data_IF_360526746182
#
_entry.id   IF_360526746182
#
_cell.length_a   1.000
_cell.length_b   1.000
_cell.length_c   1.000
_cell.angle_alpha   90.00
_cell.angle_beta   90.00
_cell.angle_gamma   90.00
#
_symmetry.space_group_name_H-M   'P 1'
#
loop_
_entity.id
_entity.type
_entity.pdbx_description
1 polymer ?
#
# COMPACT_ATOMS: atom_id res chain seq x y z
N UNK A 1 -1.58 25.39 -20.56
CA UNK A 1 -2.54 25.41 -20.75
C UNK A 1 -3.16 23.39 -19.86
N UNK A 2 -3.40 22.88 -21.28
CA UNK A 2 -3.29 21.56 -21.18
C UNK A 2 -2.31 20.65 -20.53
N UNK A 3 -1.04 21.05 -21.07
CA UNK A 3 0.12 20.55 -20.49
C UNK A 3 0.47 20.53 -18.98
N UNK A 4 0.14 22.17 -18.17
CA UNK A 4 -0.30 22.16 -16.87
C UNK A 4 -0.87 21.33 -16.13
N UNK A 5 -2.16 21.37 -16.66
CA UNK A 5 -3.19 20.66 -16.22
C UNK A 5 -2.89 19.44 -16.18
N UNK A 6 -2.23 18.64 -16.74
CA UNK A 6 -2.04 17.58 -16.87
C UNK A 6 -0.73 16.60 -15.84
N UNK A 7 0.45 17.81 -16.16
CA UNK A 7 1.28 17.57 -14.68
C UNK A 7 0.73 17.85 -13.11
N UNK A 8 -0.53 18.97 -13.37
CA UNK A 8 -0.78 18.77 -11.71
C UNK A 8 -1.76 17.48 -11.86
N UNK A 9 -2.14 16.79 -12.70
CA UNK A 9 -2.75 15.88 -12.28
C UNK A 9 -2.32 14.25 -11.83
N UNK A 10 -0.90 14.70 -12.90
CA UNK A 10 0.00 13.19 -12.90
C UNK A 10 0.86 13.61 -11.35
N UNK A 11 1.05 14.68 -10.60
CA UNK A 11 1.53 15.15 -9.29
C UNK A 11 0.56 14.81 -8.24
N UNK A 12 -0.92 15.00 -8.54
CA UNK A 12 -1.94 14.50 -8.01
C UNK A 12 -1.77 12.66 -7.58
N UNK A 13 -1.73 12.24 -8.46
CA UNK A 13 -1.84 10.69 -8.82
C UNK A 13 -0.30 9.96 -7.84
N UNK A 14 0.67 10.89 -7.69
CA UNK A 14 1.97 10.26 -6.97
C UNK A 14 1.66 10.64 -5.40
N UNK A 15 1.06 11.49 -5.44
CA UNK A 15 0.76 11.64 -3.85
C UNK A 15 -0.04 10.96 -3.64
N UNK A 16 -1.50 10.59 -3.85
CA UNK A 16 -2.33 9.65 -3.62
C UNK A 16 -1.43 8.16 -3.74
N UNK A 17 -0.39 8.09 -4.69
CA UNK A 17 -0.12 6.97 -4.68
C UNK A 17 1.13 6.56 -3.05
N UNK A 18 1.58 7.76 -2.89
CA UNK A 18 2.53 8.01 -1.75
C UNK A 18 1.99 7.72 -0.31
N UNK A 19 0.36 7.91 -0.78
CA UNK A 19 -0.39 8.41 0.66
C UNK A 19 -0.58 6.46 0.90
N UNK A 20 -0.91 5.85 -0.27
CA UNK A 20 -1.43 4.39 0.14
C UNK A 20 0.02 3.40 0.11
N UNK A 21 1.14 3.67 0.10
CA UNK A 21 2.38 3.49 0.60
C UNK A 21 2.49 3.42 2.16
N UNK A 22 2.27 4.86 2.31
CA UNK A 22 2.59 5.00 3.92
C UNK A 22 1.75 4.15 5.00
N UNK A 23 0.43 4.19 4.04
CA UNK A 23 -0.96 3.17 4.44
C UNK A 23 -0.25 1.19 4.77
N UNK A 24 0.03 1.43 3.63
CA UNK A 24 0.32 0.01 3.41
C UNK A 24 1.60 -0.15 4.72
N UNK A 25 2.46 0.53 4.80
CA UNK A 25 3.48 0.75 5.79
C UNK A 25 2.93 0.45 7.05
N UNK A 26 2.18 1.37 7.51
CA UNK A 26 1.46 1.47 8.83
C UNK A 26 0.31 0.02 9.20
N UNK A 27 0.09 -0.25 8.58
CA UNK A 27 -0.93 -1.10 8.56
C UNK A 27 -0.08 -2.82 8.55
N UNK A 28 1.11 -2.99 7.90
CA UNK A 28 1.99 -3.89 8.35
C UNK A 28 2.93 -3.63 9.66
N UNK A 29 3.36 -2.96 10.22
CA UNK A 29 3.62 -2.42 11.33
C UNK A 29 2.58 -3.06 12.18
N UNK A 30 1.49 -2.84 12.22
CA UNK A 30 0.40 -2.73 13.55
C UNK A 30 0.07 -4.67 12.81
N UNK A 31 0.41 -5.70 11.93
CA UNK A 31 0.40 -6.98 11.66
C UNK A 31 1.21 -7.45 12.03
N UNK A 32 2.46 -6.63 12.53
CA UNK A 32 3.38 -7.12 13.13
C UNK A 32 3.80 -7.08 14.65
N UNK A 33 3.11 -5.64 15.19
CA UNK A 33 3.14 -5.80 16.87
C UNK A 33 1.86 -6.70 17.15
N UNK A 34 0.86 -6.99 16.18
CA UNK A 34 -0.62 -8.29 16.75
C UNK A 34 0.23 -9.53 16.87
N UNK A 35 0.90 -9.84 16.02
CA UNK A 35 1.90 -11.09 16.26
C UNK A 35 2.82 -11.36 17.03
N UNK A 36 3.37 -10.21 17.69
CA UNK A 36 4.36 -9.89 18.62
C UNK A 36 3.20 -10.18 20.05
N UNK A 37 1.95 -9.88 20.16
CA UNK A 37 1.14 -10.01 21.33
C UNK A 37 1.01 -11.89 21.77
N UNK A 38 1.88 -12.77 20.99
CA UNK A 38 1.89 -13.88 21.36
C UNK A 38 2.45 -14.28 22.40
N UNK A 39 2.04 -15.03 23.19
CA UNK A 39 2.39 -14.70 24.77
C UNK A 39 3.34 -16.48 24.58
N UNK A 40 4.67 -16.82 25.21
CA UNK A 40 4.90 -17.66 25.13
C UNK A 40 4.47 -18.87 26.18
N UNK A 41 5.03 -20.15 25.83
CA UNK A 41 4.77 -21.51 26.94
C UNK A 41 4.71 -21.01 28.01
N UNK A 42 5.35 -20.20 28.49
CA UNK A 42 5.69 -19.96 30.33
C UNK A 42 4.72 -19.41 30.97
N UNK A 43 4.55 -18.20 30.05
CA UNK A 43 3.41 -17.04 29.94
C UNK A 43 1.64 -18.04 30.14
N UNK A 44 1.69 -18.36 29.11
CA UNK A 44 0.63 -19.50 29.17
C UNK A 44 -0.42 -20.57 30.20
N UNK A 45 0.83 -20.26 30.92
CA UNK A 45 0.42 -21.10 32.51
C UNK A 45 -0.90 -21.61 32.64
N UNK A 46 -1.86 -21.21 34.04
CA UNK A 46 -2.99 -21.44 34.04
C UNK A 46 -4.50 -21.07 33.18
N UNK A 47 -3.55 -19.99 32.09
CA UNK A 47 -4.95 -19.55 31.29
C UNK A 47 -4.91 -20.56 29.78
N UNK A 48 -4.01 -21.74 30.18
CA UNK A 48 -4.82 -22.49 28.83
C UNK A 48 -5.89 -23.20 28.16
N UNK A 49 -7.31 -22.90 29.03
CA UNK A 49 -8.30 -22.82 28.10
C UNK A 49 -8.29 -21.58 27.18
N UNK A 50 -7.92 -20.05 27.54
CA UNK A 50 -8.29 -19.28 26.89
C UNK A 50 -7.24 -19.30 25.31
N UNK A 51 -6.00 -20.10 25.30
CA UNK A 51 -4.89 -19.45 24.56
C UNK A 51 -5.59 -19.70 23.30
N UNK A 52 -6.04 -20.95 22.65
CA UNK A 52 -6.89 -21.60 21.31
C UNK A 52 -7.34 -20.14 20.58
N UNK A 53 -8.09 -19.51 21.61
CA UNK A 53 -9.34 -18.24 20.72
C UNK A 53 -8.16 -17.16 20.82
N UNK A 54 -7.41 -16.78 21.58
CA UNK A 54 -6.35 -16.25 21.61
C UNK A 54 -5.34 -16.00 20.51
N UNK A 55 -4.73 -17.12 20.32
CA UNK A 55 -4.19 -17.35 19.04
C UNK A 55 -4.67 -17.22 17.96
N UNK A 56 -5.96 -17.63 17.84
CA UNK A 56 -6.66 -17.64 16.73
C UNK A 56 -6.83 -16.38 16.10
N UNK A 57 -7.48 -15.75 17.43
CA UNK A 57 -7.41 -13.85 17.04
C UNK A 57 -6.40 -13.13 16.36
N UNK A 58 -4.82 -13.47 16.67
CA UNK A 58 -3.55 -12.94 16.77
C UNK A 58 -3.52 -13.61 15.28
N UNK A 59 -3.86 -14.46 14.71
CA UNK A 59 -3.75 -15.26 13.42
C UNK A 59 -4.53 -14.25 12.58
N UNK A 60 -5.87 -14.03 12.90
CA UNK A 60 -6.78 -13.51 12.32
C UNK A 60 -6.19 -11.91 11.50
N UNK A 61 -6.36 -11.61 12.59
CA UNK A 61 -5.93 -10.06 12.76
C UNK A 61 -4.57 -9.54 11.88
N UNK A 62 -3.19 -10.27 11.83
CA UNK A 62 -2.15 -10.37 11.59
C UNK A 62 -2.17 -11.14 9.85
N UNK A 63 -3.12 -11.74 9.69
CA UNK A 63 -3.45 -12.08 8.34
C UNK A 63 -4.20 -10.63 7.67
N UNK A 64 -5.23 -10.48 8.41
CA UNK A 64 -6.05 -9.02 7.75
C UNK A 64 -5.25 -8.22 7.53
N UNK A 65 -4.28 -8.13 8.20
CA UNK A 65 -3.18 -6.94 7.99
C UNK A 65 -1.74 -7.27 7.03
N UNK A 66 -1.89 -8.07 6.83
CA UNK A 66 -0.99 -8.66 6.03
C UNK A 66 -1.35 -8.71 4.46
N UNK A 67 -3.01 -8.77 4.54
CA UNK A 67 -3.46 -8.77 3.00
C UNK A 67 -3.78 -7.34 2.44
N UNK A 68 -4.24 -6.41 3.87
CA UNK A 68 -4.14 -4.83 3.50
C UNK A 68 -2.90 -4.54 3.25
N UNK A 69 -1.99 -4.49 3.61
CA UNK A 69 -0.29 -3.91 3.28
C UNK A 69 -0.52 -4.13 1.91
N UNK A 70 -0.82 -5.50 1.15
CA UNK A 70 -0.38 -6.20 0.30
C UNK A 70 -1.20 -5.74 -0.82
N UNK A 71 -2.45 -5.12 -0.66
CA UNK A 71 -3.64 -4.52 -1.31
C UNK A 71 -3.65 -2.82 -1.57
N UNK A 72 -2.73 -2.56 -0.36
CA UNK A 72 -2.94 -0.69 -0.37
C UNK A 72 -1.20 -1.03 -1.59
N UNK A 73 -0.23 -1.62 -0.87
CA UNK A 73 0.94 -1.32 -2.12
C UNK A 73 0.58 -1.57 -3.44
N UNK A 74 -0.51 -2.90 -4.02
CA UNK A 74 -1.05 -2.75 -5.17
C UNK A 74 -1.67 -1.64 -5.67
N UNK A 75 -2.65 -0.89 -4.87
CA UNK A 75 -3.17 0.53 -5.13
C UNK A 75 -1.71 1.41 -5.81
N UNK A 76 -0.91 1.54 -4.53
CA UNK A 76 0.07 2.58 -4.77
C UNK A 76 1.08 2.11 -6.06
N UNK A 77 1.13 0.70 -6.48
CA UNK A 77 1.82 0.77 -8.29
C UNK A 77 1.04 1.34 -9.43
N UNK A 78 -0.25 0.98 -8.72
CA UNK A 78 -1.16 0.79 -9.90
C UNK A 78 -1.07 2.19 -10.47
N UNK A 79 -1.23 3.60 -9.01
CA UNK A 79 -1.27 4.81 -9.22
C UNK A 79 0.21 5.56 -10.34
N UNK A 80 1.24 5.12 -9.94
CA UNK A 80 1.77 5.12 -10.09
C UNK A 80 2.60 4.73 -11.54
N UNK A 81 1.80 3.68 -12.03
CA UNK A 81 2.28 2.99 -13.11
C UNK A 81 1.37 4.06 -14.28
N UNK A 82 -0.01 4.23 -13.66
CA UNK A 82 -1.02 5.51 -14.43
C UNK A 82 -0.48 6.48 -14.76
N UNK A 83 0.00 7.34 -13.55
CA UNK A 83 0.94 8.55 -13.81
C UNK A 83 2.06 8.78 -14.98
N UNK A 84 2.75 7.56 -15.09
CA UNK A 84 4.19 6.98 -15.88
C UNK A 84 3.26 7.42 -17.13
N UNK A 85 2.29 6.03 -17.43
CA UNK A 85 1.72 6.52 -18.35
C UNK A 85 1.10 7.59 -19.51
N UNK A 86 0.25 8.90 -18.59
CA UNK A 86 0.35 10.01 -18.89
C UNK A 86 1.36 10.69 -19.48
N UNK A 87 2.11 10.90 -18.22
CA UNK A 87 3.59 11.93 -18.85
C UNK A 87 4.25 10.86 -19.86
N UNK A 88 3.83 9.90 -20.36
CA UNK A 88 5.09 9.50 -21.89
C UNK A 88 4.11 9.75 -22.94
N UNK A 89 2.93 9.57 -22.77
CA UNK A 89 1.91 10.16 -23.84
C UNK A 89 2.04 11.49 -23.81
N UNK A 90 2.37 12.04 -23.15
CA UNK A 90 2.48 13.64 -23.33
C UNK A 90 3.50 13.52 -24.01
N UNK A 91 4.70 13.03 -23.46
CA UNK A 91 6.45 13.28 -24.50
C UNK A 91 6.38 12.64 -25.89
N UNK A 92 5.36 11.70 -26.15
CA UNK A 92 5.46 11.07 -27.21
C UNK A 92 4.65 11.75 -28.22
N UNK A 93 3.73 12.38 -27.62
CA UNK A 93 2.96 13.51 -28.45
C UNK A 93 3.55 14.76 -28.77
N UNK A 94 4.51 15.23 -27.76
CA UNK A 94 4.91 16.50 -27.86
C UNK A 94 6.25 16.44 -29.41
N UNK A 95 6.80 14.66 -29.42
CA UNK A 95 7.77 14.52 -29.98
C UNK A 95 7.40 14.56 -31.18
N UNK A 96 6.03 14.17 -31.99
CA UNK A 96 5.20 13.55 -33.14
C UNK A 96 4.90 15.21 -33.66
N UNK A 97 4.62 16.30 -32.96
CA UNK A 97 4.02 17.50 -33.47
C UNK A 97 5.69 18.29 -33.82
N UNK A 98 6.43 18.42 -33.06
CA UNK A 98 7.94 18.79 -33.34
C UNK A 98 8.43 18.36 -34.26
N UNK A 99 8.40 16.73 -34.78
CA UNK A 99 8.82 16.36 -36.43
C UNK A 99 7.79 16.78 -37.35
N UNK A 100 6.61 17.20 -37.08
CA UNK A 100 5.41 17.31 -38.16
C UNK A 100 5.98 19.19 -38.73
N UNK A 101 6.99 19.70 -38.24
CA UNK A 101 6.67 21.02 -38.76
C UNK A 101 8.44 21.24 -38.91
#
# INVERSE_FOLDING_TARGET
MAKDRLKVITDAIRSEAGMWDKQATAIGEVGTTIKGLRPSRLEYGMYQIFVGAYQDVIDHFSARCAEGEKRMTEIADALVKNAKAYDNHEADTKKSVEEAY
#
